data_IF_340578822092
#
_entry.id   IF_340578822092
#
_cell.length_a   1.000
_cell.length_b   1.000
_cell.length_c   1.000
_cell.angle_alpha   90.00
_cell.angle_beta   90.00
_cell.angle_gamma   90.00
#
_symmetry.space_group_name_H-M   'P 1'
#
loop_
_entity.id
_entity.type
_entity.pdbx_description
1 polymer ?
#
# COMPACT_ATOMS: atom_id res chain seq x y z
N UNK A 1 26.74 -8.62 -8.83
CA UNK A 1 26.34 -9.16 -8.09
C UNK A 1 24.44 -8.22 -7.92
N UNK A 2 23.83 -9.80 -8.09
CA UNK A 2 22.62 -9.20 -7.76
C UNK A 2 22.15 -9.02 -5.90
N UNK A 3 21.58 -8.19 -5.40
CA UNK A 3 21.52 -8.16 -3.89
C UNK A 3 21.06 -9.44 -3.76
N UNK A 4 21.37 -9.51 -2.16
CA UNK A 4 21.23 -10.91 -2.28
C UNK A 4 19.17 -10.85 -1.60
N UNK A 5 18.60 -10.46 -2.32
CA UNK A 5 16.76 -10.43 -1.84
C UNK A 5 16.64 -10.47 -0.88
N UNK A 6 17.82 -9.63 0.12
CA UNK A 6 17.33 -9.39 1.41
C UNK A 6 16.87 -8.24 1.81
N UNK A 7 15.43 -7.88 2.92
CA UNK A 7 15.19 -6.92 2.98
C UNK A 7 15.10 -6.60 4.68
N UNK A 8 15.46 -5.21 4.92
CA UNK A 8 15.28 -4.65 6.44
C UNK A 8 14.05 -4.57 6.74
N UNK A 9 13.38 -5.34 7.76
CA UNK A 9 12.06 -4.84 7.94
C UNK A 9 12.29 -4.16 9.20
N UNK A 10 11.03 -3.35 9.60
CA UNK A 10 10.72 -2.13 10.79
C UNK A 10 10.94 -2.47 12.21
N UNK A 11 10.56 -4.14 12.20
CA UNK A 11 11.46 -4.64 13.55
C UNK A 11 13.03 -4.91 14.09
N UNK A 12 13.83 -4.44 12.83
CA UNK A 12 15.05 -3.84 12.89
C UNK A 12 15.81 -4.98 12.31
N UNK A 13 15.54 -6.14 11.54
CA UNK A 13 16.09 -7.24 10.91
C UNK A 13 15.91 -7.46 9.29
N UNK A 14 16.65 -8.44 9.17
CA UNK A 14 16.71 -8.80 8.11
C UNK A 14 15.83 -10.48 7.41
N UNK A 15 15.08 -10.28 6.32
CA UNK A 15 14.34 -11.52 5.81
C UNK A 15 14.32 -11.38 4.39
N UNK A 16 14.34 -12.59 4.20
CA UNK A 16 13.78 -12.95 2.43
C UNK A 16 12.85 -12.18 1.97
N UNK A 17 13.00 -11.67 1.15
CA UNK A 17 12.14 -10.94 0.43
C UNK A 17 9.98 -11.83 0.40
N UNK A 18 10.90 -12.83 0.02
CA UNK A 18 9.13 -13.40 0.45
C UNK A 18 9.00 -14.07 1.84
N UNK A 19 9.47 -13.58 2.89
CA UNK A 19 8.96 -13.55 4.38
C UNK A 19 8.71 -12.54 4.93
N UNK A 20 8.62 -11.42 3.93
CA UNK A 20 7.76 -9.71 4.47
C UNK A 20 6.75 -9.35 3.66
N UNK A 21 6.22 -8.68 4.37
CA UNK A 21 4.63 -8.64 3.98
C UNK A 21 4.65 -6.68 4.39
N UNK A 22 4.17 -6.38 3.35
CA UNK A 22 3.81 -4.22 3.59
C UNK A 22 2.17 -4.68 4.51
N UNK A 23 2.78 -3.75 5.46
CA UNK A 23 1.41 -3.27 6.53
C UNK A 23 0.77 -1.57 6.19
N UNK A 24 -0.42 -1.57 6.31
CA UNK A 24 -0.77 -0.31 6.68
C UNK A 24 -1.21 -0.45 8.19
N UNK A 25 -0.50 0.74 8.43
CA UNK A 25 -0.16 0.90 10.61
C UNK A 25 -1.28 2.74 10.46
N UNK A 26 -1.91 2.03 11.21
CA UNK A 26 -3.31 3.43 11.96
C UNK A 26 -4.13 3.89 10.76
N UNK A 27 -4.14 3.67 9.36
CA UNK A 27 -5.20 4.07 8.58
C UNK A 27 -5.42 2.93 7.49
N UNK A 28 -6.45 2.05 7.37
CA UNK A 28 -6.47 1.28 6.42
C UNK A 28 -6.76 1.89 4.76
N UNK A 29 -6.19 0.69 3.86
CA UNK A 29 -6.50 1.82 2.38
C UNK A 29 -7.62 1.85 1.83
N UNK A 30 -8.58 1.76 2.57
CA UNK A 30 -10.05 2.14 2.23
C UNK A 30 -9.89 3.55 2.68
N UNK A 31 -9.75 4.00 3.99
CA UNK A 31 -9.57 5.13 4.49
C UNK A 31 -8.92 6.25 3.88
N UNK A 32 -7.40 5.82 3.23
CA UNK A 32 -7.04 6.35 3.04
C UNK A 32 -7.50 6.87 1.48
N UNK A 33 -8.12 6.19 0.44
CA UNK A 33 -8.66 5.85 -1.10
C UNK A 33 -9.44 6.96 -0.57
N UNK A 34 -10.51 6.56 0.32
CA UNK A 34 -12.10 7.49 0.29
C UNK A 34 -11.31 9.07 1.09
N UNK A 35 -10.55 9.19 1.51
CA UNK A 35 -9.91 10.44 2.15
C UNK A 35 -9.49 11.21 0.69
N UNK A 36 -8.21 10.73 -0.35
CA UNK A 36 -8.25 11.16 -1.27
C UNK A 36 -9.26 11.67 -2.47
N UNK A 37 -10.27 10.61 -2.86
CA UNK A 37 -11.29 10.58 -3.37
C UNK A 37 -11.99 12.35 -2.81
N UNK A 38 -12.55 12.07 -1.47
CA UNK A 38 -13.00 13.18 -0.79
C UNK A 38 -12.18 15.19 -1.19
N UNK A 39 -10.92 14.88 -1.09
CA UNK A 39 -9.95 16.01 -1.33
C UNK A 39 -10.09 16.31 -2.41
N UNK A 40 -10.38 15.45 -3.63
CA UNK A 40 -10.35 15.59 -5.41
C UNK A 40 -11.80 15.77 -5.64
N UNK A 41 -13.03 15.73 -4.48
CA UNK A 41 -13.76 15.62 -5.28
C UNK A 41 -14.05 14.64 -6.61
N UNK A 42 -13.76 13.79 -6.10
CA UNK A 42 -13.85 12.74 -7.32
C UNK A 42 -14.98 11.32 -6.33
N UNK A 43 -15.31 10.66 -7.49
CA UNK A 43 -16.36 9.46 -6.89
C UNK A 43 -15.04 8.52 -7.67
N UNK A 44 -15.15 6.76 -7.07
CA UNK A 44 -14.69 5.94 -7.37
C UNK A 44 -14.96 5.67 -8.71
N UNK A 45 -16.11 5.53 -9.24
CA UNK A 45 -16.51 5.38 -10.92
C UNK A 45 -16.26 6.50 -12.09
N UNK A 46 -15.87 7.94 -11.48
CA UNK A 46 -15.26 8.67 -11.76
C UNK A 46 -13.64 8.06 -12.42
N UNK A 47 -12.99 7.42 -11.60
CA UNK A 47 -11.78 6.91 -11.71
C UNK A 47 -11.59 5.96 -13.02
N UNK A 48 -10.88 6.41 -13.69
CA UNK A 48 -10.70 5.73 -15.37
C UNK A 48 -9.07 4.34 -15.31
N UNK A 49 -9.32 3.21 -15.31
CA UNK A 49 -8.26 3.01 -14.88
C UNK A 49 -7.97 2.22 -17.08
N UNK A 50 -6.70 1.86 -17.05
CA UNK A 50 -6.03 1.42 -18.22
C UNK A 50 -5.54 -0.04 -17.28
N UNK A 51 -5.95 -1.40 -18.28
CA UNK A 51 -5.44 -2.45 -18.50
C UNK A 51 -3.92 -2.83 -18.89
N UNK A 52 -3.19 -3.38 -18.03
CA UNK A 52 -1.44 -3.41 -18.56
C UNK A 52 -1.09 -4.73 -18.78
N UNK A 53 -2.28 -5.69 -18.48
CA UNK A 53 -1.80 -7.27 -18.91
C UNK A 53 -1.59 -7.98 -16.98
N UNK A 54 -0.52 -6.99 -16.59
CA UNK A 54 -0.62 -7.75 -14.72
C UNK A 54 -1.05 -7.05 -13.83
N UNK A 55 -2.42 -6.42 -14.43
CA UNK A 55 -3.07 -5.34 -13.39
C UNK A 55 -3.65 -4.01 -14.14
N UNK A 56 -4.74 -3.35 -13.54
CA UNK A 56 -4.60 -1.42 -14.11
C UNK A 56 -3.96 -0.68 -13.12
N UNK A 57 -3.65 0.43 -13.91
CA UNK A 57 -3.06 1.75 -13.51
C UNK A 57 -4.40 2.66 -13.92
N UNK A 58 -3.78 3.90 -12.99
CA UNK A 58 -4.77 4.85 -13.34
C UNK A 58 -4.71 5.19 -14.59
N UNK A 59 -5.82 5.98 -15.16
CA UNK A 59 -5.27 6.15 -17.20
C UNK A 59 -4.98 7.93 -17.15
N UNK A 60 -5.23 8.35 -16.28
CA UNK A 60 -5.23 10.05 -15.82
C UNK A 60 -3.75 10.32 -15.04
N UNK A 61 -2.36 10.48 -15.40
CA UNK A 61 -1.11 10.29 -15.23
C UNK A 61 -1.52 11.85 -14.26
N UNK A 62 -2.25 12.48 -14.40
CA UNK A 62 -2.23 13.63 -13.34
C UNK A 62 -2.76 13.19 -11.93
N UNK A 63 -3.75 12.29 -11.96
CA UNK A 63 -4.56 11.74 -10.77
C UNK A 63 -3.43 10.98 -10.75
N UNK A 64 -3.19 9.86 -11.51
CA UNK A 64 -1.94 8.96 -10.81
C UNK A 64 -0.70 9.59 -9.76
N UNK A 65 -0.20 11.01 -10.58
CA UNK A 65 1.02 11.39 -9.38
C UNK A 65 0.10 12.13 -8.06
N UNK A 66 -1.09 12.70 -8.03
CA UNK A 66 -1.62 13.38 -7.01
C UNK A 66 -1.72 12.10 -6.27
N UNK A 67 -2.20 10.79 -6.25
CA UNK A 67 -2.37 9.30 -5.99
C UNK A 67 -1.74 9.46 -4.55
N UNK A 68 -0.53 9.29 -5.53
CA UNK A 68 1.02 8.73 -4.99
C UNK A 68 1.85 10.05 -3.56
N UNK A 69 1.62 11.01 -4.57
CA UNK A 69 1.81 12.19 -3.07
C UNK A 69 0.90 11.98 -2.08
N UNK A 70 -0.06 12.13 -2.34
CA UNK A 70 -1.18 11.91 -1.12
C UNK A 70 -1.26 10.55 -0.36
N UNK A 71 -0.80 9.22 -0.73
CA UNK A 71 -1.10 8.24 -0.31
C UNK A 71 0.83 8.37 0.49
N UNK A 72 1.90 8.67 -0.15
CA UNK A 72 3.04 9.10 0.67
C UNK A 72 3.06 9.57 2.07
N UNK A 73 1.83 10.65 1.96
CA UNK A 73 1.70 11.47 2.74
C UNK A 73 0.75 10.27 4.46
N UNK A 74 0.17 9.89 3.94
CA UNK A 74 -1.07 9.32 4.92
C UNK A 74 -1.09 7.66 4.86
N UNK A 75 -0.41 7.36 4.45
CA UNK A 75 -0.19 5.81 4.59
C UNK A 75 1.45 5.58 5.29
N UNK A 76 1.03 4.74 6.23
CA UNK A 76 2.01 4.36 7.37
C UNK A 76 2.58 3.28 7.04
N UNK A 77 3.33 2.95 6.39
CA UNK A 77 3.73 1.32 5.69
C UNK A 77 4.85 1.03 6.83
N UNK A 78 4.29 -0.03 7.02
CA UNK A 78 5.70 -1.24 7.64
C UNK A 78 5.67 -2.16 7.09
N UNK A 79 7.15 -2.54 7.05
CA UNK A 79 7.69 -4.12 6.41
C UNK A 79 7.70 -5.10 7.29
N UNK A 80 6.83 -5.98 7.99
CA UNK A 80 6.53 -6.69 8.43
C UNK A 80 6.80 -8.47 8.20
N UNK A 81 7.80 -9.04 8.90
CA UNK A 81 7.67 -10.71 8.81
C UNK A 81 6.48 -11.34 8.48
N UNK A 82 5.67 -11.94 7.68
CA UNK A 82 4.25 -12.68 7.55
C UNK A 82 3.88 -13.12 8.54
N UNK A 83 4.41 -13.76 9.47
CA UNK A 83 3.58 -14.29 10.98
C UNK A 83 3.43 -12.88 11.89
N UNK A 84 3.75 -11.57 11.68
CA UNK A 84 3.45 -10.27 12.67
C UNK A 84 2.82 -9.79 11.92
N UNK A 85 2.75 -9.77 10.48
CA UNK A 85 1.72 -9.29 9.87
C UNK A 85 -0.11 -10.41 9.60
N UNK A 86 0.09 -11.28 10.05
CA UNK A 86 -0.83 -12.31 9.94
C UNK A 86 -1.62 -11.65 11.66
N UNK A 87 -0.83 -11.59 12.25
CA UNK A 87 -0.79 -11.29 13.93
C UNK A 87 -2.29 -10.20 13.83
N UNK A 88 -1.51 -9.07 13.30
CA UNK A 88 -1.91 -7.62 13.03
C UNK A 88 -3.47 -7.84 12.58
N UNK A 89 -3.69 -8.75 11.66
CA UNK A 89 -4.87 -8.80 10.67
C UNK A 89 -5.81 -9.99 11.23
N UNK A 90 -5.36 -10.72 12.12
CA UNK A 90 -6.25 -11.70 12.72
C UNK A 90 -6.95 -11.16 14.30
N UNK A 91 -6.34 -10.13 14.64
CA UNK A 91 -6.73 -9.21 15.85
C UNK A 91 -7.95 -8.13 15.22
N UNK A 92 -8.24 -7.88 14.49
CA UNK A 92 -9.39 -7.21 13.73
C UNK A 92 -10.79 -7.81 13.94
N UNK A 93 -11.20 -9.03 14.28
CA UNK A 93 -12.44 -9.40 14.19
C UNK A 93 -12.72 -9.54 15.49
N UNK A 94 -12.94 -8.61 16.89
CA UNK A 94 -13.88 -8.85 17.64
C UNK A 94 -15.09 -7.50 17.67
#
# INVERSE_FOLDING_TARGET
MQPDGTILADDGRCYKRNEVEVHHEGKSFKDILEGFLRQEGLRLEDIKLEDIGEGYRLADRGLAQKWREFHRKHAHLLILPRRLHLEKHGQKQK
#
